data_IF_059782474182
#
_entry.id   IF_059782474182
#
_cell.length_a   1.000
_cell.length_b   1.000
_cell.length_c   1.000
_cell.angle_alpha   90.00
_cell.angle_beta   90.00
_cell.angle_gamma   90.00
#
_symmetry.space_group_name_H-M   'P 1'
#
loop_
_entity.id
_entity.type
_entity.pdbx_description
1 polymer ?
#
# COMPACT_ATOMS: atom_id res chain seq x y z
N UNK A 1 4.81 9.72 -24.45
CA UNK A 1 4.90 9.74 -22.67
C UNK A 1 5.58 8.52 -22.47
N UNK A 2 7.19 8.97 -21.48
CA UNK A 2 7.65 7.62 -20.89
C UNK A 2 6.84 7.52 -19.96
N UNK A 3 6.99 5.58 -20.06
CA UNK A 3 5.95 4.85 -18.96
C UNK A 3 7.45 4.27 -18.05
N UNK A 4 7.70 4.13 -16.95
CA UNK A 4 8.53 3.17 -16.10
C UNK A 4 7.65 1.94 -15.60
N UNK A 5 7.81 0.48 -16.34
CA UNK A 5 7.38 -0.80 -14.98
C UNK A 5 8.08 -1.18 -14.67
N UNK A 6 7.70 -1.00 -13.14
CA UNK A 6 9.01 -1.61 -12.11
C UNK A 6 8.61 -2.84 -12.56
N UNK A 7 9.67 -4.04 -12.29
CA UNK A 7 10.06 -5.81 -12.35
C UNK A 7 9.66 -6.01 -11.05
N UNK A 8 9.32 -5.14 -10.07
CA UNK A 8 9.51 -5.85 -8.61
C UNK A 8 8.49 -4.78 -8.13
N UNK A 9 7.17 -5.10 -7.83
CA UNK A 9 5.81 -4.30 -7.13
C UNK A 9 5.20 -5.69 -6.33
N UNK A 10 6.47 -6.34 -5.75
CA UNK A 10 5.54 -7.34 -4.94
C UNK A 10 7.07 -7.60 -4.16
N UNK A 11 6.12 -8.80 -2.61
CA UNK A 11 7.46 -9.58 -2.25
C UNK A 11 7.82 -10.48 -2.96
N UNK A 12 9.25 -10.70 -2.92
CA UNK A 12 10.19 -11.69 -3.81
C UNK A 12 11.40 -10.76 -4.77
N UNK A 13 11.48 -11.72 -5.66
CA UNK A 13 12.52 -11.31 -6.71
C UNK A 13 11.88 -10.69 -7.58
N UNK A 14 12.80 -9.47 -8.50
CA UNK A 14 11.97 -8.85 -9.54
C UNK A 14 11.45 -9.94 -10.76
N UNK A 15 10.43 -9.45 -11.76
CA UNK A 15 10.03 -10.21 -12.47
C UNK A 15 11.01 -10.59 -13.67
N UNK A 16 10.94 -11.65 -14.56
CA UNK A 16 11.29 -11.63 -16.10
C UNK A 16 10.41 -11.20 -17.01
N UNK A 17 10.99 -10.23 -17.95
CA UNK A 17 10.43 -9.75 -18.89
C UNK A 17 9.90 -10.87 -19.55
N UNK A 18 9.07 -10.85 -20.39
CA UNK A 18 8.51 -11.60 -21.72
C UNK A 18 8.45 -11.23 -23.01
N UNK A 19 8.88 -9.50 -23.11
CA UNK A 19 8.89 -9.10 -24.02
C UNK A 19 10.22 -8.60 -24.43
N UNK A 20 10.93 -7.79 -25.55
CA UNK A 20 11.63 -7.43 -26.28
C UNK A 20 11.93 -5.88 -26.47
N UNK A 21 13.24 -5.44 -26.35
CA UNK A 21 12.64 -3.86 -26.77
C UNK A 21 12.62 -4.13 -28.35
N UNK A 22 11.69 -2.86 -28.95
CA UNK A 22 11.15 -2.64 -29.98
C UNK A 22 9.64 -3.32 -30.15
N UNK A 23 9.39 -3.95 -28.99
CA UNK A 23 7.85 -5.08 -29.39
C UNK A 23 6.72 -3.70 -28.89
N UNK A 24 6.14 -3.88 -29.95
CA UNK A 24 4.90 -3.43 -29.30
C UNK A 24 3.44 -3.85 -28.64
N UNK A 25 3.12 -3.14 -27.75
CA UNK A 25 2.54 -3.55 -26.41
C UNK A 25 0.98 -2.79 -26.29
N UNK A 26 0.03 -3.80 -26.20
CA UNK A 26 -1.11 -3.21 -25.46
C UNK A 26 -1.69 -2.65 -24.55
N UNK A 27 -2.32 -2.27 -23.98
CA UNK A 27 -3.15 -2.09 -22.48
C UNK A 27 -3.40 -3.49 -22.33
N UNK A 28 -3.41 -4.31 -20.96
CA UNK A 28 -3.46 -5.55 -20.63
C UNK A 28 -2.57 -6.35 -20.99
N UNK A 29 -1.66 -6.12 -21.50
CA UNK A 29 -1.19 -7.22 -22.33
C UNK A 29 0.21 -7.55 -21.00
N UNK A 30 0.36 -9.26 -20.91
CA UNK A 30 1.22 -9.33 -20.12
C UNK A 30 2.91 -9.13 -20.68
N UNK A 31 3.32 -8.74 -19.85
CA UNK A 31 5.12 -8.01 -20.44
C UNK A 31 5.85 -8.09 -19.46
N UNK A 32 5.86 -8.91 -18.17
CA UNK A 32 6.70 -9.92 -17.16
C UNK A 32 5.82 -10.75 -16.32
N UNK A 33 6.68 -12.14 -16.09
CA UNK A 33 6.40 -12.88 -14.84
C UNK A 33 7.49 -13.08 -13.86
N UNK A 34 6.46 -13.55 -12.55
CA UNK A 34 7.60 -14.11 -11.52
C UNK A 34 8.39 -15.02 -11.68
N UNK A 35 9.39 -14.75 -11.12
CA UNK A 35 10.20 -15.66 -10.75
C UNK A 35 10.23 -16.21 -9.30
N UNK A 36 9.23 -17.50 -9.27
CA UNK A 36 8.71 -17.64 -8.19
C UNK A 36 7.90 -17.03 -7.24
N UNK A 37 8.13 -16.70 -6.04
CA UNK A 37 7.20 -15.43 -5.30
C UNK A 37 7.01 -14.52 -5.68
N UNK A 38 5.61 -14.01 -6.48
CA UNK A 38 5.75 -12.92 -7.20
C UNK A 38 3.90 -12.62 -8.00
N UNK A 39 3.54 -11.35 -8.87
CA UNK A 39 2.50 -11.68 -9.69
C UNK A 39 3.13 -11.08 -10.66
N UNK A 40 2.28 -11.98 -11.84
CA UNK A 40 2.35 -11.00 -13.40
C UNK A 40 2.12 -9.79 -12.84
N UNK A 41 2.71 -9.03 -14.65
CA UNK A 41 2.82 -7.51 -15.02
C UNK A 41 2.49 -7.41 -16.40
N UNK A 42 1.57 -6.67 -16.31
CA UNK A 42 1.13 -6.55 -17.55
C UNK A 42 1.09 -4.58 -17.78
N UNK A 43 1.57 -4.63 -19.24
CA UNK A 43 1.55 -2.97 -19.49
C UNK A 43 0.12 -2.13 -19.50
N UNK A 44 0.34 -1.17 -18.89
CA UNK A 44 -1.04 -0.39 -18.39
C UNK A 44 -1.33 0.81 -20.07
N UNK A 45 -0.31 1.08 -20.71
CA UNK A 45 -0.81 1.51 -22.12
C UNK A 45 -0.65 0.53 -23.45
N UNK A 46 -1.45 1.63 -23.83
CA UNK A 46 -0.71 1.06 -25.95
C UNK A 46 0.69 1.91 -25.89
N UNK A 47 1.50 1.19 -27.01
CA UNK A 47 2.90 2.02 -26.69
C UNK A 47 4.16 1.03 -27.13
N UNK A 48 5.09 1.49 -27.43
CA UNK A 48 6.39 0.16 -27.80
C UNK A 48 7.45 0.42 -26.46
N UNK A 49 7.68 -0.76 -26.72
CA UNK A 49 8.99 -0.83 -25.61
C UNK A 49 10.14 -0.51 -26.18
N UNK A 50 10.68 0.46 -25.76
CA UNK A 50 12.38 1.46 -25.76
C UNK A 50 13.46 0.63 -25.20
N UNK A 51 13.36 0.38 -23.74
CA UNK A 51 14.30 -0.21 -22.82
C UNK A 51 13.66 -1.66 -22.12
N UNK A 52 14.35 -2.24 -21.72
CA UNK A 52 14.47 -3.40 -20.51
C UNK A 52 15.89 -2.94 -19.68
N UNK A 53 15.61 -2.85 -18.62
CA UNK A 53 16.70 -3.07 -17.50
C UNK A 53 16.49 -3.98 -16.53
N UNK A 54 17.51 -4.52 -15.97
CA UNK A 54 17.78 -5.31 -14.24
C UNK A 54 16.08 -4.80 -13.53
N UNK A 55 15.79 -3.75 -13.59
CA UNK A 55 14.80 -3.14 -12.36
C UNK A 55 13.47 -2.84 -13.04
N UNK A 56 13.26 -2.41 -14.55
CA UNK A 56 12.02 -1.92 -14.91
C UNK A 56 11.96 -2.20 -16.70
N UNK A 57 10.79 -2.05 -17.31
CA UNK A 57 10.48 -1.88 -18.48
C UNK A 57 9.96 -0.44 -19.24
N UNK A 58 10.92 0.14 -19.85
CA UNK A 58 10.80 1.11 -20.49
C UNK A 58 9.53 1.31 -21.44
N UNK A 59 8.33 1.94 -21.69
CA UNK A 59 7.35 2.12 -22.80
C UNK A 59 7.33 3.29 -22.92
N UNK A 60 7.42 3.68 -24.22
CA UNK A 60 6.89 5.12 -25.16
C UNK A 60 5.16 4.59 -25.12
N UNK A 61 4.63 5.21 -24.29
CA UNK A 61 3.13 5.09 -24.98
C UNK A 61 2.69 5.57 -25.69
N UNK A 62 2.10 5.40 -26.39
CA UNK A 62 1.14 5.81 -27.76
C UNK A 62 0.10 7.21 -27.85
N UNK A 63 -0.15 8.25 -28.13
CA UNK A 63 -0.45 9.43 -28.09
C UNK A 63 -2.26 9.10 -28.09
N UNK A 64 -2.72 7.85 -28.61
CA UNK A 64 -3.79 7.58 -28.43
C UNK A 64 -4.02 6.52 -27.37
N UNK A 65 -4.90 6.57 -26.51
CA UNK A 65 -5.01 5.56 -25.40
C UNK A 65 -6.35 4.95 -25.58
N UNK A 66 -7.19 4.14 -26.10
CA UNK A 66 -8.33 3.61 -26.28
C UNK A 66 -8.46 3.01 -24.84
N UNK A 67 -9.90 2.44 -24.41
CA UNK A 67 -10.04 2.37 -22.77
C UNK A 67 -10.09 0.52 -23.01
N UNK A 68 -10.36 -0.03 -24.09
CA UNK A 68 -10.34 -1.31 -24.26
C UNK A 68 -9.00 -1.68 -24.15
N UNK A 69 -8.89 -3.25 -23.34
CA UNK A 69 -7.15 -3.91 -22.67
C UNK A 69 -7.75 -5.23 -22.98
N UNK A 70 -6.03 -6.04 -23.34
CA UNK A 70 -6.35 -7.46 -23.28
C UNK A 70 -6.63 -7.91 -22.00
N UNK A 71 -7.75 -8.31 -22.45
CA UNK A 71 -8.16 -9.51 -21.42
C UNK A 71 -7.25 -10.61 -20.80
N UNK A 72 -6.80 -11.27 -19.44
CA UNK A 72 -6.15 -11.99 -19.08
C UNK A 72 -7.02 -13.52 -19.42
N UNK A 73 -6.12 -13.79 -19.43
CA UNK A 73 -6.49 -15.78 -20.50
C UNK A 73 -7.83 -16.29 -19.65
N UNK A 74 -8.56 -17.52 -20.25
CA UNK A 74 -9.64 -17.98 -19.61
C UNK A 74 -8.65 -18.78 -18.42
N UNK A 75 -9.37 -18.71 -17.23
CA UNK A 75 -9.38 -19.57 -16.10
C UNK A 75 -10.19 -19.92 -15.21
N UNK A 76 -9.85 -21.64 -15.53
CA UNK A 76 -10.78 -22.55 -14.53
C UNK A 76 -11.24 -22.16 -13.34
N UNK A 77 -10.81 -20.98 -12.75
CA UNK A 77 -11.66 -20.99 -11.19
C UNK A 77 -11.32 -19.17 -10.98
N UNK A 78 -11.67 -18.75 -10.33
CA UNK A 78 -11.44 -17.20 -9.40
C UNK A 78 -10.28 -17.29 -8.74
N UNK A 79 -9.64 -18.05 -8.47
CA UNK A 79 -8.20 -17.96 -7.97
C UNK A 79 -7.31 -18.09 -8.76
N UNK A 80 -7.09 -18.99 -9.66
CA UNK A 80 -6.60 -18.73 -11.17
C UNK A 80 -6.96 -16.88 -11.72
N UNK A 81 -7.81 -16.87 -12.08
CA UNK A 81 -8.15 -15.72 -12.44
C UNK A 81 -7.64 -14.13 -11.54
N UNK A 82 -7.39 -14.26 -10.43
CA UNK A 82 -6.85 -13.47 -9.58
C UNK A 82 -5.26 -13.36 -9.43
N UNK A 83 -4.64 -14.59 -10.27
CA UNK A 83 -3.18 -15.14 -10.34
C UNK A 83 -2.95 -14.46 -11.86
N UNK A 84 -3.86 -14.84 -12.69
CA UNK A 84 -3.13 -14.54 -14.19
C UNK A 84 -3.32 -12.75 -13.89
N UNK A 85 -4.35 -12.18 -13.69
CA UNK A 85 -4.14 -10.39 -13.51
C UNK A 85 -3.58 -10.20 -12.53
N UNK A 86 -2.37 -10.83 -11.95
CA UNK A 86 -1.68 -10.28 -11.09
C UNK A 86 -1.80 -9.31 -10.35
N UNK A 87 -2.88 -9.41 -9.24
CA UNK A 87 -3.43 -9.31 -8.04
C UNK A 87 -2.25 -9.47 -6.74
N UNK A 88 -1.72 -8.03 -6.80
CA UNK A 88 -1.39 -7.86 -5.09
C UNK A 88 -2.07 -7.49 -4.13
N UNK A 89 -1.66 -7.59 -3.01
CA UNK A 89 -2.23 -6.46 -1.89
C UNK A 89 -1.60 -5.47 -2.18
N UNK A 90 -3.06 -4.39 -2.22
CA UNK A 90 -2.47 -2.86 -2.84
C UNK A 90 -1.79 -2.50 -1.62
N UNK A 91 -2.47 -2.23 -0.39
CA UNK A 91 -2.06 -1.46 0.88
C UNK A 91 -1.02 -1.77 2.04
N UNK A 92 0.28 -2.27 0.82
CA UNK A 92 1.24 -3.24 1.58
C UNK A 92 2.26 -3.65 0.55
N UNK A 93 3.44 -4.33 1.31
CA UNK A 93 4.47 -4.64 0.53
C UNK A 93 3.84 -5.84 -0.60
N UNK A 94 2.74 -5.53 -1.06
CA UNK A 94 2.47 -6.09 -2.94
C UNK A 94 2.36 -7.89 -2.48
N UNK A 95 2.11 -8.25 -1.05
CA UNK A 95 2.08 -9.73 -1.05
C UNK A 95 1.22 -10.23 -2.06
N UNK A 96 1.46 -11.51 -2.69
CA UNK A 96 0.62 -12.18 -4.17
C UNK A 96 -1.22 -12.70 -3.67
N UNK A 97 -2.01 -12.24 -4.23
CA UNK A 97 -3.29 -12.13 -3.49
C UNK A 97 -4.04 -13.59 -3.59
N UNK A 98 -3.56 -14.38 -4.83
CA UNK A 98 -3.64 -15.56 -5.07
C UNK A 98 -3.12 -16.52 -3.67
N UNK A 99 -1.96 -16.77 -3.43
CA UNK A 99 -1.03 -17.26 -2.53
C UNK A 99 -2.23 -16.90 -0.98
N UNK A 100 -2.53 -15.36 -0.79
CA UNK A 100 -3.08 -15.46 0.61
C UNK A 100 -4.23 -15.98 0.11
N UNK A 101 -4.95 -16.43 -0.91
CA UNK A 101 -5.98 -16.37 -0.53
C UNK A 101 -6.14 -18.42 -0.75
N UNK A 102 -5.22 -19.29 -1.53
CA UNK A 102 -5.20 -20.41 -1.16
C UNK A 102 -5.15 -20.85 -0.16
N UNK A 103 -6.45 -20.93 0.92
CA UNK A 103 -6.29 -21.37 1.54
C UNK A 103 -8.06 -21.92 2.45
N UNK A 104 -8.09 -23.27 3.17
CA UNK A 104 -9.00 -23.05 3.90
C UNK A 104 -9.48 -22.50 5.38
N UNK A 105 -10.52 -21.49 4.81
CA UNK A 105 -10.90 -20.80 5.93
C UNK A 105 -12.37 -21.49 7.03
N UNK A 106 -12.33 -22.62 6.88
CA UNK A 106 -14.31 -23.12 7.31
C UNK A 106 -13.80 -22.82 9.19
N UNK A 107 -14.93 -22.27 10.01
CA UNK A 107 -15.15 -22.36 11.07
C UNK A 107 -13.90 -20.54 11.20
N UNK A 108 -13.71 -19.39 10.07
CA UNK A 108 -12.92 -18.43 10.25
C UNK A 108 -13.66 -17.45 9.81
N UNK A 109 -12.91 -16.19 9.35
CA UNK A 109 -13.28 -15.08 8.82
C UNK A 109 -12.20 -14.39 7.53
N UNK A 110 -12.72 -13.37 6.25
CA UNK A 110 -12.52 -12.80 5.82
C UNK A 110 -12.45 -11.38 6.47
N UNK A 111 -11.41 -10.43 6.41
CA UNK A 111 -11.55 -9.28 6.77
C UNK A 111 -11.18 -7.73 5.61
N UNK A 112 -12.51 -7.13 5.02
CA UNK A 112 -11.90 -5.90 4.87
C UNK A 112 -10.91 -5.07 5.35
N UNK A 113 -9.51 -4.49 5.22
CA UNK A 113 -8.94 -3.62 5.92
C UNK A 113 -9.44 -2.15 5.05
N UNK A 114 -11.01 -1.50 6.12
CA UNK A 114 -11.26 -0.35 5.07
C UNK A 114 -10.76 0.95 6.02
N UNK A 115 -9.58 0.57 7.08
CA UNK A 115 -9.11 1.61 8.05
C UNK A 115 -8.95 2.75 7.50
N UNK A 116 -7.84 2.65 5.93
CA UNK A 116 -7.20 4.02 5.63
C UNK A 116 -6.55 4.90 6.29
N UNK A 117 -5.29 3.98 7.18
CA UNK A 117 -4.46 4.91 8.28
C UNK A 117 -3.52 5.79 8.07
N UNK A 118 -2.94 6.14 7.02
CA UNK A 118 -1.93 6.88 6.32
C UNK A 118 -2.94 8.25 7.08
N UNK A 119 -2.44 9.20 7.43
CA UNK A 119 -2.78 10.78 7.25
C UNK A 119 -2.70 11.07 5.94
N UNK A 120 -3.83 12.14 5.41
CA UNK A 120 -4.15 12.68 4.18
C UNK A 120 -4.67 11.43 2.65
N UNK A 121 -4.22 10.02 3.01
CA UNK A 121 -4.36 9.75 2.19
C UNK A 121 -5.99 9.42 2.42
N UNK A 122 -6.90 9.13 1.18
CA UNK A 122 -8.48 9.56 0.97
C UNK A 122 -9.02 8.03 0.10
N UNK A 123 -8.03 7.58 -1.07
CA UNK A 123 -8.16 6.90 -2.37
C UNK A 123 -9.17 5.75 -1.53
N UNK A 124 -9.13 5.33 -0.34
CA UNK A 124 -9.80 3.55 0.10
C UNK A 124 -10.81 4.67 0.73
N UNK A 125 -11.29 5.44 0.84
CA UNK A 125 -12.54 5.95 1.64
C UNK A 125 -13.32 6.80 0.50
N UNK A 126 -13.16 7.19 -0.67
CA UNK A 126 -13.89 7.69 -1.54
C UNK A 126 -13.92 6.62 -2.38
N UNK A 127 -13.35 5.50 -2.62
CA UNK A 127 -13.99 3.82 -3.10
C UNK A 127 -14.95 2.97 -2.08
N UNK A 128 -14.97 3.41 -0.95
CA UNK A 128 -16.44 3.03 -0.18
C UNK A 128 -17.51 3.71 -0.09
N UNK A 129 -17.12 5.37 -0.33
CA UNK A 129 -18.29 6.25 -0.43
C UNK A 129 -18.95 5.84 -1.73
N UNK A 130 -18.56 6.10 -2.89
CA UNK A 130 -18.46 6.04 -4.20
C UNK A 130 -19.03 4.67 -4.94
N UNK A 131 -18.34 3.50 -4.66
CA UNK A 131 -18.40 2.46 -4.70
C UNK A 131 -18.66 1.22 -4.02
N UNK A 132 -19.52 1.26 -2.84
CA UNK A 132 -19.32 0.19 -1.68
C UNK A 132 -19.58 -1.55 -2.31
N UNK A 133 -20.45 -1.31 -2.95
CA UNK A 133 -20.96 -2.60 -3.85
C UNK A 133 -19.77 -3.44 -3.99
N UNK A 134 -18.71 -3.08 -4.83
CA UNK A 134 -17.37 -3.75 -5.00
C UNK A 134 -16.61 -4.32 -4.14
N UNK A 135 -16.80 -3.72 -2.95
CA UNK A 135 -16.45 -4.66 -1.66
C UNK A 135 -17.35 -5.55 -1.36
N UNK A 136 -18.24 -5.20 -1.46
CA UNK A 136 -19.12 -6.40 -0.78
C UNK A 136 -19.08 -7.36 -1.73
N UNK A 137 -19.16 -7.50 -3.01
CA UNK A 137 -18.86 -8.52 -4.11
C UNK A 137 -17.45 -9.21 -3.91
N UNK A 138 -16.70 -8.38 -3.63
CA UNK A 138 -15.26 -8.94 -3.74
C UNK A 138 -15.09 -10.02 -2.24
N UNK A 139 -15.82 -9.19 -1.05
CA UNK A 139 -15.89 -10.38 -0.19
C UNK A 139 -16.83 -11.60 -0.27
N UNK A 140 -17.69 -11.64 -1.12
CA UNK A 140 -18.23 -12.71 -1.59
C UNK A 140 -17.56 -13.89 -2.46
N UNK A 141 -16.70 -13.55 -3.04
CA UNK A 141 -15.68 -14.30 -4.19
C UNK A 141 -14.76 -14.69 -2.59
N UNK A 142 -14.18 -14.00 -2.03
CA UNK A 142 -13.30 -14.51 -1.17
C UNK A 142 -13.58 -15.73 -0.05
N UNK A 143 -15.20 -15.42 0.53
CA UNK A 143 -15.51 -15.77 1.52
C UNK A 143 -16.26 -17.44 0.56
N UNK A 144 -16.23 -17.27 -1.31
CA UNK A 144 -16.61 -18.78 -1.63
C UNK A 144 -14.91 -19.50 -1.88
N UNK A 145 -14.32 -18.28 -2.08
CA UNK A 145 -12.86 -19.53 -2.35
C UNK A 145 -12.27 -19.76 -1.43
N UNK A 146 -11.89 -19.04 -0.13
CA UNK A 146 -11.85 -19.90 1.10
C UNK A 146 -12.30 -20.70 1.77
N UNK A 147 -13.74 -20.56 1.53
CA UNK A 147 -14.74 -21.42 2.44
C UNK A 147 -15.24 -20.93 3.91
N UNK A 148 -14.34 -19.55 3.84
CA UNK A 148 -14.78 -18.51 5.53
C UNK A 148 -16.25 -18.56 5.34
N UNK A 149 -16.66 -18.57 6.55
CA UNK A 149 -18.14 -18.46 7.33
C UNK A 149 -18.69 -17.04 6.78
N UNK A 150 -17.94 -16.11 7.53
CA UNK A 150 -17.88 -14.74 7.71
C UNK A 150 -17.10 -13.82 7.27
N UNK A 151 -17.41 -12.21 6.66
CA UNK A 151 -16.76 -11.65 6.37
C UNK A 151 -17.14 -10.28 7.20
N UNK A 152 -16.41 -9.81 7.76
CA UNK A 152 -16.15 -8.27 8.24
C UNK A 152 -15.40 -6.84 7.74
N UNK A 153 -16.02 -5.88 7.39
CA UNK A 153 -15.22 -4.94 6.91
C UNK A 153 -15.14 -3.65 8.19
N UNK A 154 -13.60 -3.64 8.91
CA UNK A 154 -13.29 -3.12 9.82
C UNK A 154 -12.44 -1.54 8.85
N UNK A 155 -13.95 -0.31 9.85
CA UNK A 155 -13.57 0.83 9.53
C UNK A 155 -13.41 1.84 10.74
N UNK A 156 -13.18 2.59 10.88
CA UNK A 156 -12.57 3.50 11.32
C UNK A 156 -14.56 4.73 11.72
N UNK A 157 -14.92 4.80 13.38
CA UNK A 157 -16.00 5.70 12.90
C UNK A 157 -15.97 7.26 12.30
N UNK A 158 -14.99 7.73 11.98
CA UNK A 158 -14.80 9.20 11.59
C UNK A 158 -15.04 9.32 10.23
N UNK A 159 -15.39 7.56 9.56
CA UNK A 159 -15.76 7.63 8.16
C UNK A 159 -16.86 7.53 7.85
N UNK A 160 -17.94 8.33 8.57
CA UNK A 160 -19.34 8.46 8.62
C UNK A 160 -20.21 8.13 7.17
N UNK A 161 -19.64 8.67 6.09
CA UNK A 161 -20.51 8.84 5.07
C UNK A 161 -19.55 7.46 4.01
N UNK A 162 -18.91 6.79 4.22
CA UNK A 162 -18.29 5.65 4.13
C UNK A 162 -19.34 4.74 4.88
N UNK A 163 -19.01 4.69 6.32
CA UNK A 163 -20.01 4.12 6.74
C UNK A 163 -21.39 3.35 6.63
N UNK A 164 -22.10 4.43 5.72
CA UNK A 164 -23.55 4.64 5.70
C UNK A 164 -23.70 4.01 4.01
N UNK A 165 -22.80 4.23 3.48
CA UNK A 165 -22.65 3.63 1.75
C UNK A 165 -22.39 2.27 2.03
N UNK A 166 -21.27 1.88 2.82
CA UNK A 166 -20.98 0.62 3.24
C UNK A 166 -22.27 -0.34 4.15
N UNK A 167 -23.16 0.18 5.07
CA UNK A 167 -24.42 -0.31 5.59
C UNK A 167 -25.08 -0.38 4.66
N UNK A 168 -25.53 0.20 3.81
CA UNK A 168 -26.28 -0.07 2.70
C UNK A 168 -26.12 -0.97 1.89
N UNK A 169 -24.92 -1.05 1.41
CA UNK A 169 -24.58 -2.42 0.55
C UNK A 169 -24.60 -4.00 0.90
N UNK A 170 -24.14 -3.92 2.40
CA UNK A 170 -24.42 -5.23 3.16
C UNK A 170 -25.94 -5.05 3.61
N UNK A 171 -26.36 -4.20 3.24
CA UNK A 171 -28.04 -4.73 4.18
C UNK A 171 -28.57 -6.17 3.53
N UNK A 172 -28.49 -6.89 2.49
CA UNK A 172 -28.77 -8.27 2.15
C UNK A 172 -27.96 -9.06 2.18
N UNK A 173 -26.61 -9.07 3.02
CA UNK A 173 -25.64 -9.65 3.07
C UNK A 173 -25.66 -10.68 4.76
N UNK A 174 -26.08 -11.33 5.11
CA UNK A 174 -26.12 -11.91 6.27
C UNK A 174 -25.11 -12.63 6.82
N UNK A 175 -23.80 -12.51 6.02
CA UNK A 175 -22.39 -13.05 6.43
C UNK A 175 -21.59 -11.84 6.16
N UNK A 176 -22.00 -10.55 5.87
CA UNK A 176 -21.23 -9.43 6.00
C UNK A 176 -21.46 -8.16 6.65
N UNK A 177 -20.57 -8.44 8.30
CA UNK A 177 -20.63 -7.39 9.15
C UNK A 177 -20.02 -6.06 8.93
N UNK A 178 -20.50 -4.93 9.43
CA UNK A 178 -19.12 -4.11 9.59
C UNK A 178 -18.93 -3.89 10.80
N UNK A 179 -17.61 -3.89 11.26
CA UNK A 179 -16.99 -3.72 12.66
C UNK A 179 -15.80 -2.57 12.69
N UNK A 180 -16.19 -1.63 13.85
CA UNK A 180 -15.29 -0.80 13.80
C UNK A 180 -13.81 -0.83 14.44
N UNK A 181 -13.10 -0.26 13.92
CA UNK A 181 -11.16 0.34 14.82
C UNK A 181 -11.73 1.64 15.53
N UNK A 182 -10.59 1.58 16.63
CA UNK A 182 -10.18 3.16 17.10
C UNK A 182 -9.88 3.91 16.28
N UNK A 183 -10.05 5.20 16.54
CA UNK A 183 -9.40 6.30 15.52
C UNK A 183 -7.74 6.20 16.10
N UNK A 184 -7.06 5.51 15.48
CA UNK A 184 -5.34 5.71 15.64
C UNK A 184 -4.84 5.32 14.45
N UNK A 185 -3.37 5.41 14.56
CA UNK A 185 -2.58 5.23 13.97
C UNK A 185 -1.60 3.99 14.74
N UNK A 186 -1.23 2.44 14.23
CA UNK A 186 -1.77 2.00 12.73
C UNK A 186 -3.06 1.13 13.20
N UNK A 187 -4.16 1.42 13.51
CA UNK A 187 -5.32 1.00 13.42
C UNK A 187 -6.11 -0.09 12.21
N UNK A 188 -5.07 0.15 11.27
CA UNK A 188 -4.88 -0.51 9.87
C UNK A 188 -4.24 -1.89 9.81
N UNK A 189 -3.10 -1.75 10.24
CA UNK A 189 -2.10 -3.18 10.82
C UNK A 189 -3.06 -4.29 10.96
N UNK A 190 -2.74 -5.60 10.11
CA UNK A 190 -3.38 -6.59 10.18
C UNK A 190 -3.79 -7.39 11.47
N UNK A 191 -2.43 -7.41 12.30
CA UNK A 191 -2.21 -7.73 13.64
C UNK A 191 -3.35 -6.86 14.67
N UNK A 192 -3.44 -5.31 14.38
CA UNK A 192 -4.50 -4.78 15.18
C UNK A 192 -5.53 -4.96 15.00
N UNK A 193 -5.91 -4.85 13.40
CA UNK A 193 -7.86 -5.21 13.12
C UNK A 193 -7.70 -6.92 14.04
N UNK A 194 -6.90 -7.74 13.52
CA UNK A 194 -7.32 -8.84 14.32
C UNK A 194 -7.34 -8.88 15.86
N UNK A 195 -6.52 -8.52 16.74
CA UNK A 195 -6.46 -8.05 17.92
C UNK A 195 -8.14 -7.58 18.53
N UNK A 196 -8.37 -6.24 17.71
CA UNK A 196 -9.43 -5.55 18.26
C UNK A 196 -11.12 -6.42 17.54
N UNK A 197 -10.61 -7.32 16.55
CA UNK A 197 -11.88 -7.60 15.77
C UNK A 197 -12.20 -8.89 16.94
N UNK A 198 -11.48 -10.11 16.58
CA UNK A 198 -11.83 -10.92 17.48
C UNK A 198 -10.93 -11.14 18.96
N UNK A 199 -10.07 -10.49 19.32
CA UNK A 199 -9.70 -10.61 20.75
C UNK A 199 -8.19 -11.55 20.78
N UNK A 200 -7.76 -11.63 19.64
CA UNK A 200 -6.80 -12.50 19.39
C UNK A 200 -5.23 -11.99 19.18
N UNK A 201 -4.49 -11.91 19.93
CA UNK A 201 -3.47 -11.58 19.61
C UNK A 201 -2.46 -12.28 18.68
N UNK A 202 -1.89 -11.92 17.97
CA UNK A 202 -0.70 -12.84 16.87
C UNK A 202 0.59 -11.87 17.36
N UNK A 203 1.56 -13.50 17.80
CA UNK A 203 3.07 -12.43 18.32
C UNK A 203 3.73 -12.70 17.08
N UNK A 204 4.83 -11.72 17.23
CA UNK A 204 5.52 -11.45 16.30
C UNK A 204 6.18 -12.40 15.00
N UNK A 205 5.77 -12.43 13.85
CA UNK A 205 6.23 -13.65 13.03
C UNK A 205 4.92 -14.35 12.56
N UNK A 206 3.51 -14.62 13.46
CA UNK A 206 2.62 -15.04 13.13
C UNK A 206 1.64 -14.67 12.04
N UNK A 207 0.97 -15.01 11.45
CA UNK A 207 0.10 -15.06 9.89
C UNK A 207 -0.90 -14.67 10.51
N UNK A 208 -1.97 -13.93 10.02
CA UNK A 208 -3.41 -13.85 10.18
C UNK A 208 -4.24 -15.35 9.51
N UNK A 209 -3.64 -16.40 9.18
CA UNK A 209 -3.70 -17.78 9.42
C UNK A 209 -4.15 -18.22 10.30
N UNK A 210 -2.86 -18.19 11.65
CA UNK A 210 -3.12 -18.68 12.80
C UNK A 210 -4.40 -18.11 13.71
N UNK A 211 -5.07 -17.03 13.29
CA UNK A 211 -6.32 -16.78 13.81
C UNK A 211 -7.54 -17.18 12.66
N UNK A 212 -7.15 -18.07 12.06
CA UNK A 212 -8.16 -18.29 10.86
C UNK A 212 -8.80 -17.16 10.26
N UNK A 213 -7.89 -16.74 9.42
CA UNK A 213 -8.35 -14.96 8.84
C UNK A 213 -7.34 -14.91 7.98
N UNK A 214 -8.02 -14.21 7.05
CA UNK A 214 -7.75 -13.27 6.04
C UNK A 214 -7.76 -11.91 5.85
N UNK A 215 -6.95 -10.59 5.90
CA UNK A 215 -7.28 -9.24 5.65
C UNK A 215 -6.26 -8.64 4.60
N UNK A 216 -7.80 -7.86 4.04
CA UNK A 216 -7.26 -7.51 2.63
C UNK A 216 -7.51 -6.27 2.69
N UNK A 217 -6.68 -5.24 2.23
CA UNK A 217 -7.26 -3.21 2.15
C UNK A 217 -8.22 -3.80 0.46
N UNK A 218 -9.54 -3.13 0.79
CA UNK A 218 -10.45 -2.80 0.19
C UNK A 218 -10.21 -2.44 -1.63
N UNK A 219 -9.08 -1.98 -1.73
CA UNK A 219 -8.38 -1.85 -2.95
C UNK A 219 -8.24 -2.82 -3.84
N UNK A 220 -7.96 -3.65 -2.72
CA UNK A 220 -7.18 -4.96 -3.30
C UNK A 220 -8.83 -5.80 -3.64
N UNK A 221 -9.97 -5.78 -2.82
CA UNK A 221 -11.02 -6.55 -3.35
C UNK A 221 -11.59 -6.41 -4.47
N UNK A 222 -11.78 -4.27 -4.57
CA UNK A 222 -12.16 -4.17 -5.99
C UNK A 222 -11.42 -4.72 -7.09
N UNK A 223 -9.79 -4.88 -7.08
CA UNK A 223 -9.05 -5.58 -8.39
C UNK A 223 -9.24 -7.09 -8.86
N UNK A 224 -9.63 -7.91 -7.41
CA UNK A 224 -10.27 -8.95 -7.37
C UNK A 224 -11.17 -9.05 -7.75
N UNK A 225 -12.71 -8.52 -8.09
CA UNK A 225 -13.95 -8.21 -8.87
C UNK A 225 -13.41 -8.27 -10.26
N UNK A 226 -12.86 -7.11 -10.34
CA UNK A 226 -12.23 -6.64 -11.58
C UNK A 226 -11.40 -7.86 -12.46
N UNK A 227 -10.57 -8.56 -11.79
CA UNK A 227 -9.96 -9.50 -12.58
C UNK A 227 -11.12 -10.93 -12.94
N UNK A 228 -12.08 -11.03 -11.78
CA UNK A 228 -12.89 -11.69 -12.26
C UNK A 228 -14.06 -11.72 -13.25
N UNK A 229 -14.55 -10.67 -13.27
CA UNK A 229 -15.55 -10.24 -13.52
C UNK A 229 -15.49 -9.87 -15.65
N UNK A 230 -14.52 -8.70 -15.25
CA UNK A 230 -14.28 -8.01 -16.46
C UNK A 230 -12.91 -8.23 -17.12
N UNK A 231 -11.81 -9.82 -16.36
CA UNK A 231 -11.19 -9.74 -16.66
C UNK A 231 -9.77 -9.12 -16.97
N UNK A 232 -9.88 -8.06 -15.77
CA UNK A 232 -9.04 -6.67 -16.36
C UNK A 232 -7.81 -7.05 -15.52
N UNK A 233 -6.09 -7.17 -16.36
CA UNK A 233 -5.17 -7.18 -15.10
C UNK A 233 -5.16 -6.10 -14.33
N UNK A 234 -4.48 -6.10 -13.41
CA UNK A 234 -3.81 -4.93 -12.42
C UNK A 234 -2.89 -4.28 -13.14
N UNK A 235 -3.28 -2.82 -14.06
CA UNK A 235 -2.97 -2.10 -14.83
C UNK A 235 -3.17 -0.65 -13.82
N UNK A 236 -4.33 -0.36 -13.75
CA UNK A 236 -4.23 0.95 -12.67
C UNK A 236 -4.22 0.58 -11.47
N UNK A 237 -3.88 1.82 -10.39
CA UNK A 237 -4.02 2.28 -9.28
C UNK A 237 -4.74 3.07 -9.06
N UNK A 238 -5.05 2.84 -7.58
CA UNK A 238 -6.32 4.37 -6.82
C UNK A 238 -4.83 4.90 -6.03
N UNK A 239 -4.48 6.61 -5.99
CA UNK A 239 -3.90 7.14 -5.47
C UNK A 239 -4.27 8.69 -4.54
N UNK A 240 -4.08 9.15 -3.69
CA UNK A 240 -4.20 10.13 -3.00
C UNK A 240 -2.71 11.01 -3.14
N UNK A 241 -3.30 12.07 -3.95
CA UNK A 241 -1.87 13.48 -4.19
C UNK A 241 -1.73 14.40 -3.11
N UNK A 242 -1.10 14.88 -2.29
CA UNK A 242 -1.18 15.67 -0.92
C UNK A 242 0.25 16.29 -0.38
N UNK A 243 -0.31 17.45 0.57
CA UNK A 243 0.79 18.58 0.92
C UNK A 243 1.15 19.54 -0.05
N UNK A 244 2.11 19.91 -0.08
CA UNK A 244 3.03 21.39 -0.74
C UNK A 244 2.46 20.84 -2.12
N UNK A 245 1.43 20.97 -2.98
CA UNK A 245 1.03 20.64 -4.11
C UNK A 245 -0.43 21.32 -4.03
N UNK A 246 -0.72 22.00 -4.78
CA UNK A 246 -1.88 23.62 -5.12
C UNK A 246 -3.04 22.92 -5.57
N UNK A 247 -3.91 22.50 -5.30
CA UNK A 247 -5.65 21.85 -4.97
C UNK A 247 -5.88 21.06 -4.11
N UNK A 248 -4.99 20.49 -3.34
CA UNK A 248 -4.58 18.99 -2.98
C UNK A 248 -3.99 19.64 -1.52
N UNK A 249 -3.42 20.57 -0.78
CA UNK A 249 -2.88 21.05 0.52
C UNK A 249 -3.54 20.75 2.04
N UNK A 250 -4.98 20.73 1.79
CA UNK A 250 -5.62 20.22 2.77
C UNK A 250 -6.05 19.23 3.06
N UNK A 251 -6.68 18.54 2.41
CA UNK A 251 -7.61 17.40 2.13
C UNK A 251 -7.33 16.09 0.97
N UNK A 252 -6.19 16.50 0.55
CA UNK A 252 -5.47 15.43 -0.53
C UNK A 252 -6.82 15.58 -1.54
N UNK A 253 -6.01 15.13 -3.04
CA UNK A 253 -6.98 14.59 -3.88
C UNK A 253 -6.72 13.31 -4.52
N UNK A 254 -7.48 12.79 -4.26
CA UNK A 254 -7.85 11.24 -5.12
C UNK A 254 -8.39 11.27 -6.82
N UNK A 255 -7.51 10.68 -6.73
CA UNK A 255 -7.41 10.10 -8.21
C UNK A 255 -7.24 8.23 -8.47
N UNK A 256 -8.79 8.29 -9.23
CA UNK A 256 -8.92 6.41 -8.98
C UNK A 256 -8.44 6.07 -10.85
N UNK A 257 -8.13 4.83 -10.65
CA UNK A 257 -7.65 4.39 -11.95
C UNK A 257 -6.55 4.86 -12.70
N UNK A 258 -5.05 5.33 -11.95
CA UNK A 258 -4.50 5.81 -12.85
C UNK A 258 -3.80 4.52 -13.49
N UNK A 259 -2.84 4.96 -14.24
CA UNK A 259 -2.28 3.89 -14.83
C UNK A 259 -0.78 3.57 -13.96
N UNK A 260 -0.13 2.08 -13.90
CA UNK A 260 0.70 1.87 -13.37
C UNK A 260 2.07 2.13 -14.18
N UNK A 261 3.36 2.77 -13.69
CA UNK A 261 4.34 3.10 -14.46
C UNK A 261 4.07 4.43 -15.04
N UNK A 262 3.16 5.23 -14.50
CA UNK A 262 3.06 6.70 -14.58
C UNK A 262 3.61 7.45 -13.55
N UNK A 263 4.97 8.76 -14.00
CA UNK A 263 5.60 8.98 -13.34
C UNK A 263 4.84 10.13 -12.56
N UNK A 264 5.17 10.10 -11.35
CA UNK A 264 4.16 10.90 -9.66
C UNK A 264 4.06 12.45 -10.42
N UNK A 265 5.23 12.76 -10.84
CA UNK A 265 4.96 14.16 -11.30
C UNK A 265 3.83 15.11 -12.34
N UNK A 266 3.12 13.92 -13.11
CA UNK A 266 2.28 14.13 -13.83
C UNK A 266 0.79 14.14 -13.14
N UNK A 267 0.80 13.63 -11.82
CA UNK A 267 -0.39 14.05 -11.12
C UNK A 267 -0.43 15.39 -9.68
N UNK A 268 0.99 15.40 -9.88
CA UNK A 268 1.09 17.04 -9.04
C UNK A 268 1.14 18.14 -10.40
N UNK A 269 1.04 18.04 -11.48
CA UNK A 269 1.31 18.81 -12.18
C UNK A 269 -0.29 18.85 -12.81
N UNK A 270 -1.15 17.82 -12.38
CA UNK A 270 -2.87 17.53 -12.76
C UNK A 270 -3.40 18.79 -11.72
N UNK A 271 -2.68 18.50 -10.45
CA UNK A 271 -2.73 19.45 -9.18
C UNK A 271 -3.15 21.15 -9.58
N UNK A 272 -1.80 21.31 -10.14
CA UNK A 272 -1.60 22.71 -10.42
C UNK A 272 -0.03 22.89 -10.20
N UNK A 273 0.75 21.81 -9.50
CA UNK A 273 1.99 22.15 -9.29
C UNK A 273 2.42 22.23 -7.80
N UNK A 274 3.69 22.61 -7.81
CA UNK A 274 4.13 22.45 -6.53
C UNK A 274 3.84 24.00 -5.47
N UNK A 275 3.11 23.71 -4.58
CA UNK A 275 3.60 25.40 -3.60
C UNK A 275 4.88 25.21 -3.29
N UNK A 276 5.63 26.38 -3.32
CA UNK A 276 6.86 26.62 -2.76
C UNK A 276 7.12 27.52 -1.59
N UNK A 277 8.55 27.11 -0.79
CA UNK A 277 8.70 26.40 -1.30
C UNK A 277 8.65 25.06 -0.45
N UNK A 278 9.16 24.12 -0.91
CA UNK A 278 8.63 22.37 -0.53
C UNK A 278 9.84 21.18 -0.03
N UNK A 279 9.76 20.71 0.74
CA UNK A 279 10.62 19.13 1.27
C UNK A 279 10.82 18.72 0.33
N UNK A 280 10.36 17.35 0.55
CA UNK A 280 10.70 16.57 -0.70
C UNK A 280 9.17 15.87 -0.62
N UNK A 281 9.16 14.81 -1.84
CA UNK A 281 8.54 13.89 -2.33
C UNK A 281 8.98 13.20 -1.59
N UNK A 282 7.43 12.25 -1.16
CA UNK A 282 6.99 11.21 -0.49
C UNK A 282 6.22 10.64 -1.07
N UNK A 283 6.41 9.02 -1.29
CA UNK A 283 5.77 8.17 -1.87
C UNK A 283 4.86 7.06 -0.98
N UNK A 284 3.58 7.13 -1.04
CA UNK A 284 3.47 5.99 0.45
C UNK A 284 2.21 7.48 0.94
N UNK A 285 2.58 6.96 2.25
CA UNK A 285 2.17 7.63 3.38
C UNK A 285 2.72 8.25 4.53
N UNK A 286 2.57 9.49 5.26
CA UNK A 286 4.12 10.09 6.29
C UNK A 286 4.26 8.99 7.11
N UNK A 287 3.42 7.99 7.21
CA UNK A 287 4.75 7.07 8.64
C UNK A 287 5.15 6.03 7.26
N UNK A 288 4.89 5.17 6.87
CA UNK A 288 5.39 4.36 5.50
C UNK A 288 6.08 4.97 4.82
N UNK A 289 6.09 5.72 4.16
CA UNK A 289 6.77 6.50 2.98
C UNK A 289 7.52 6.82 2.70
N UNK A 290 8.69 6.48 1.44
CA UNK A 290 9.87 6.74 1.13
C UNK A 290 10.06 7.76 0.26
N UNK A 291 11.05 8.59 0.24
CA UNK A 291 11.63 9.39 -1.09
C UNK A 291 11.37 8.84 -1.91
N UNK A 292 10.74 9.89 -3.28
CA UNK A 292 10.74 9.51 -4.50
C UNK A 292 11.19 11.05 -5.02
N UNK A 293 11.29 10.80 -6.34
CA UNK A 293 11.54 12.00 -7.50
C UNK A 293 10.56 11.69 -8.18
N UNK A 294 10.73 13.20 -8.81
CA UNK A 294 9.35 13.53 -10.11
C UNK A 294 8.91 12.32 -10.90
N UNK A 295 10.23 11.59 -11.30
CA UNK A 295 10.12 10.33 -12.84
C UNK A 295 9.86 9.46 -11.95
N UNK A 296 9.80 8.88 -10.44
CA UNK A 296 9.26 7.92 -9.85
C UNK A 296 7.71 7.37 -10.22
N UNK A 297 7.89 6.31 -10.67
CA UNK A 297 6.84 5.45 -10.99
C UNK A 297 5.61 4.97 -10.14
N UNK A 298 4.00 5.44 -10.42
CA UNK A 298 2.86 4.70 -9.71
C UNK A 298 3.22 3.31 -9.74
N UNK A 299 3.16 2.51 -8.90
CA UNK A 299 3.20 0.92 -8.72
C UNK A 299 2.12 0.66 -8.14
N UNK A 300 2.01 -1.07 -8.03
CA UNK A 300 0.67 -1.59 -7.17
C UNK A 300 0.39 -1.26 -6.25
N UNK A 301 1.64 -0.95 -5.22
CA UNK A 301 1.61 -0.65 -4.02
C UNK A 301 1.95 0.89 -3.38
N UNK A 302 1.64 1.72 -4.46
CA UNK A 302 1.88 3.48 -4.14
C UNK A 302 0.12 3.20 -4.03
N UNK A 303 -0.10 4.02 -2.47
CA UNK A 303 -1.19 4.74 -2.65
C UNK A 303 -1.30 6.19 -2.49
N UNK A 304 0.20 6.98 -2.40
CA UNK A 304 -0.05 8.31 -2.35
C UNK A 304 1.45 9.36 -2.73
N UNK A 305 0.80 10.12 -3.13
CA UNK A 305 2.31 11.17 -3.88
C UNK A 305 1.94 12.38 -2.64
N UNK A 306 3.06 12.27 -1.57
CA UNK A 306 3.05 13.76 -0.62
C UNK A 306 4.29 14.33 -0.83
N UNK A 307 4.07 15.56 -1.32
CA UNK A 307 4.76 16.75 -0.90
C UNK A 307 5.03 17.22 0.14
N UNK A 308 6.44 17.35 1.17
CA UNK A 308 6.63 17.80 2.74
C UNK A 308 6.73 19.10 2.31
N UNK A 309 5.98 19.85 3.45
CA UNK A 309 6.91 21.32 4.03
C UNK A 309 8.17 20.99 3.85
N UNK A 310 9.36 22.45 3.55
CA UNK A 310 10.76 22.26 3.93
C UNK A 310 11.34 21.34 5.34
N UNK A 311 12.03 20.87 5.69
CA UNK A 311 12.05 20.07 6.62
C UNK A 311 13.35 20.74 7.51
N UNK A 312 13.09 20.89 8.86
CA UNK A 312 13.67 22.03 9.27
C UNK A 312 14.94 21.85 9.68
N UNK A 313 15.85 22.74 9.74
CA UNK A 313 17.52 22.60 9.71
C UNK A 313 18.27 22.02 11.08
N UNK A 314 18.62 21.41 11.18
CA UNK A 314 19.13 20.89 12.40
C UNK A 314 20.72 20.75 12.62
N UNK A 315 21.02 21.50 13.14
CA UNK A 315 22.80 21.47 13.67
C UNK A 315 23.69 20.57 14.62
N UNK A 316 22.33 20.08 15.55
CA UNK A 316 22.81 19.33 16.84
C UNK A 316 22.99 17.84 16.76
N UNK A 317 23.64 17.31 17.09
CA UNK A 317 23.86 15.67 16.95
C UNK A 317 22.95 15.05 17.01
N UNK A 318 22.12 14.02 16.10
CA UNK A 318 21.15 13.73 16.17
C UNK A 318 21.20 12.48 16.89
N UNK A 319 20.44 11.62 17.57
CA UNK A 319 20.70 10.36 17.69
C UNK A 319 18.99 9.82 17.15
N UNK A 320 18.42 8.61 16.90
CA UNK A 320 17.92 8.37 15.91
C UNK A 320 16.59 6.88 16.59
N UNK A 321 15.33 7.42 16.98
CA UNK A 321 14.77 5.99 17.30
C UNK A 321 14.07 5.21 15.84
N UNK A 322 14.42 4.20 16.04
CA UNK A 322 13.54 3.96 14.73
C UNK A 322 12.14 2.55 15.51
N UNK A 323 11.10 2.51 14.72
CA UNK A 323 9.69 1.89 14.99
C UNK A 323 9.52 1.13 13.70
N UNK A 324 9.15 -0.13 13.96
CA UNK A 324 8.89 -1.00 13.00
C UNK A 324 7.18 -0.25 12.21
N UNK A 325 6.68 0.43 13.05
CA UNK A 325 5.34 0.59 12.72
C UNK A 325 5.36 2.59 12.00
N UNK A 326 6.46 2.71 11.65
CA UNK A 326 6.94 4.19 11.33
C UNK A 326 8.23 3.94 10.59
N UNK A 327 8.72 5.16 10.53
CA UNK A 327 10.41 5.30 9.80
C UNK A 327 11.29 4.62 11.13
N UNK A 328 12.12 3.31 9.89
CA UNK A 328 12.78 2.67 10.12
C UNK A 328 14.25 3.54 10.30
N UNK A 329 15.56 2.83 10.73
CA UNK A 329 16.77 3.49 10.28
C UNK A 329 17.68 4.21 9.56
N UNK A 330 17.13 3.82 8.44
CA UNK A 330 17.31 3.91 6.78
C UNK A 330 16.56 5.80 6.26
N UNK A 331 15.47 5.46 6.69
CA UNK A 331 14.58 6.50 6.44
C UNK A 331 14.79 7.68 7.25
N UNK A 332 15.09 7.41 8.88
CA UNK A 332 15.46 8.39 9.88
C UNK A 332 16.78 8.79 9.46
N UNK A 333 17.66 8.22 8.75
CA UNK A 333 19.09 8.75 8.39
C UNK A 333 18.65 9.65 7.18
N UNK A 334 17.69 8.86 6.20
CA UNK A 334 17.44 10.12 5.22
C UNK A 334 17.16 11.14 5.34
N UNK A 335 16.23 11.41 6.19
CA UNK A 335 15.60 12.54 7.23
C UNK A 335 16.54 13.53 7.54
N UNK A 336 17.20 13.01 8.43
CA UNK A 336 18.34 13.31 9.52
C UNK A 336 19.05 14.21 8.33
N UNK A 337 19.48 13.48 6.84
CA UNK A 337 20.88 14.14 5.77
C UNK A 337 20.08 15.10 5.65
N UNK A 338 18.48 15.35 5.23
CA UNK A 338 17.94 16.12 4.34
C UNK A 338 17.64 17.63 5.49
N UNK A 339 17.58 17.27 7.12
CA UNK A 339 17.79 18.62 7.58
C UNK A 339 19.11 18.52 8.23
N UNK A 340 19.84 18.30 7.43
CA UNK A 340 21.36 18.66 7.61
C UNK A 340 21.91 18.61 9.31
N UNK A 341 21.68 17.60 9.66
CA UNK A 341 22.13 17.34 10.77
C UNK A 341 22.83 15.69 10.70
N UNK A 342 23.73 15.80 11.53
CA UNK A 342 24.78 14.62 11.73
C UNK A 342 23.94 13.47 13.19
N UNK A 343 23.65 12.41 12.52
CA UNK A 343 23.58 10.93 13.04
C UNK A 343 24.44 10.12 13.88
N UNK A 344 24.31 10.54 14.86
CA UNK A 344 25.83 10.24 15.82
C UNK A 344 24.99 9.11 17.08
N UNK A 345 23.92 8.39 16.81
CA UNK A 345 23.54 7.21 17.94
C UNK A 345 21.81 6.61 17.30
N UNK A 346 22.26 5.17 17.14
CA UNK A 346 21.26 4.73 16.80
C UNK A 346 20.14 3.75 17.65
N UNK A 347 19.01 3.90 18.18
CA UNK A 347 18.44 3.00 19.08
C UNK A 347 16.77 2.35 18.11
N UNK A 348 16.45 1.02 18.51
CA UNK A 348 15.10 0.61 18.34
C UNK A 348 13.93 0.66 19.63
N UNK A 349 12.84 1.09 19.09
CA UNK A 349 11.95 1.20 19.96
C UNK A 349 11.92 -0.46 20.80
N UNK A 350 11.57 -0.05 21.65
CA UNK A 350 11.58 -0.78 23.08
C UNK A 350 11.19 -2.37 22.65
N UNK A 351 9.84 -2.33 22.01
CA UNK A 351 9.01 -3.48 21.49
C UNK A 351 9.62 -4.07 20.03
N UNK A 352 10.49 -3.35 19.35
CA UNK A 352 10.88 -3.73 18.20
C UNK A 352 11.86 -5.22 18.68
N UNK A 353 11.11 -6.01 18.01
CA UNK A 353 11.49 -7.82 18.20
C UNK A 353 11.95 -8.33 16.92
N UNK A 354 13.26 -8.75 16.71
CA UNK A 354 13.51 -9.45 15.27
C UNK A 354 13.15 -10.67 14.91
N UNK A 355 12.30 -11.36 14.07
CA UNK A 355 11.96 -12.12 13.33
C UNK A 355 12.15 -12.67 11.91
N UNK A 356 13.01 -13.42 11.75
CA UNK A 356 13.62 -14.08 10.76
C UNK A 356 14.35 -13.58 9.65
N UNK A 357 15.01 -12.19 10.25
CA UNK A 357 15.87 -11.05 9.88
C UNK A 357 15.21 -10.09 9.71
N UNK A 358 13.97 -10.25 9.89
CA UNK A 358 13.57 -8.80 9.99
C UNK A 358 12.84 -8.09 11.74
N UNK A 359 12.85 -7.05 11.59
CA UNK A 359 12.15 -6.51 12.79
C UNK A 359 10.44 -5.99 12.54
N UNK A 360 9.70 -6.28 14.14
CA UNK A 360 8.64 -6.37 14.03
C UNK A 360 8.40 -5.64 15.27
N UNK A 361 7.03 -5.12 15.59
CA UNK A 361 6.51 -4.55 17.10
C UNK A 361 6.22 -5.80 17.27
N UNK A 362 6.44 -5.89 18.85
CA UNK A 362 5.85 -7.00 19.68
C UNK A 362 4.01 -6.66 19.88
N UNK A 363 3.71 -4.82 20.13
CA UNK A 363 2.33 -5.16 19.86
C UNK A 363 2.22 -3.58 19.35
N UNK A 364 1.73 -3.56 18.05
CA UNK A 364 1.29 -2.61 17.40
C UNK A 364 0.39 -1.47 17.70
N UNK A 365 0.28 -0.54 17.79
CA UNK A 365 -0.37 0.56 18.43
C UNK A 365 -1.09 0.85 20.08
N UNK A 366 0.67 -0.03 20.29
CA UNK A 366 0.39 0.51 22.20
C UNK A 366 1.59 0.80 22.14
N UNK A 367 2.46 2.09 22.01
CA UNK A 367 3.84 2.31 22.12
C UNK A 367 4.22 2.85 23.58
N UNK A 368 5.05 1.98 23.66
CA UNK A 368 6.34 2.11 24.84
C UNK A 368 6.72 3.48 25.50
N UNK A 369 6.98 3.84 26.72
CA UNK A 369 7.67 5.10 27.01
C UNK A 369 9.19 4.68 26.82
N UNK A 370 9.88 5.56 26.01
CA UNK A 370 11.03 5.53 25.42
C UNK A 370 12.46 6.21 25.84
N UNK A 371 12.13 6.79 27.62
CA UNK A 371 12.32 7.31 28.31
C UNK A 371 14.33 6.60 28.44
N UNK A 372 14.73 5.27 28.78
CA UNK A 372 15.82 4.57 28.47
C UNK A 372 16.57 4.85 27.46
N UNK A 373 15.70 4.67 26.12
CA UNK A 373 16.35 4.66 24.89
C UNK A 373 16.82 6.17 24.51
N UNK A 374 16.00 7.21 25.18
CA UNK A 374 16.57 8.21 24.97
C UNK A 374 17.87 8.85 26.34
N UNK A 375 17.98 8.08 27.39
CA UNK A 375 19.27 8.57 27.83
C UNK A 375 20.24 7.82 27.53
N UNK A 376 20.78 6.46 26.89
CA UNK A 376 21.22 5.80 26.34
C UNK A 376 21.90 6.28 24.70
N UNK A 377 20.60 7.02 23.82
CA UNK A 377 21.48 8.12 22.78
C UNK A 377 22.24 9.37 23.30
N UNK A 378 21.85 9.67 24.28
CA UNK A 378 22.09 10.98 25.62
C UNK A 378 23.99 10.74 25.86
N UNK A 379 23.66 9.74 26.49
CA UNK A 379 24.97 8.87 26.57
C UNK A 379 25.84 8.84 25.63
N UNK A 380 25.54 8.46 24.47
CA UNK A 380 26.54 8.41 23.28
C UNK A 380 26.56 9.53 22.43
N UNK A 381 26.54 10.79 22.94
CA UNK A 381 26.55 12.04 22.19
C UNK A 381 25.55 13.01 21.39
N UNK A 382 24.00 12.35 21.40
CA UNK A 382 22.77 12.98 20.76
C UNK A 382 22.43 14.40 21.82
N UNK A 383 22.02 15.10 21.12
CA UNK A 383 21.81 16.05 21.87
C UNK A 383 20.32 16.81 21.29
N UNK A 384 20.09 16.33 20.23
CA UNK A 384 18.22 16.17 19.92
C UNK A 384 18.12 14.43 19.19
N UNK A 385 16.82 14.45 19.57
CA UNK A 385 16.35 12.33 19.05
C UNK A 385 15.19 12.88 17.58
N UNK A 386 15.72 12.47 16.53
CA UNK A 386 14.28 12.29 15.58
C UNK A 386 13.84 10.53 15.78
N UNK A 387 13.05 10.65 15.94
CA UNK A 387 11.95 9.27 16.55
C UNK A 387 11.03 9.35 15.35
N UNK A 388 11.23 7.66 15.06
CA UNK A 388 9.93 7.43 14.44
C UNK A 388 8.84 6.89 15.52
N UNK A 389 7.50 6.72 15.34
CA UNK A 389 6.56 6.87 16.41
C UNK A 389 5.26 6.17 15.70
N UNK A 390 4.38 5.65 16.78
CA UNK A 390 3.35 5.18 16.17
C UNK A 390 2.19 5.92 16.86
N UNK A 391 2.05 6.42 18.03
CA UNK A 391 1.41 7.31 18.98
C UNK A 391 2.19 8.36 19.55
N UNK A 392 1.41 9.66 19.21
CA UNK A 392 2.03 11.19 20.01
C UNK A 392 2.14 10.91 21.47
#
# INVERSE_FOLDING_TARGET
>A
MMLKIELRQHVGAPCKPIVEVGSEVKKGQLVAEPQGLGANIHSSVYGKVVDITDSAILIEADENQPEEFVKIKETENNLEAIKEAGIVGAGGAGFPTHIKLNVDLTGGCIIANAAECEPVLGHNVELMENNPQIIVKGLKYMLDITKADKAYIAVKPKYKKAILALGKACKDEPNIELKYLPDMYPAGDERVIIRELLGITLVPGQLPIEAKTVVSNVETIKRIVEAIEERKPFITKDITVGGRVVGAENHGKVFMDVPIGMPVITYIQKCGGFIKPYGEIVLGGPFTGRHGEEESPITKTLGGILVSMPLPQESRKLGIIACECGAQEDRLKQIASLMGAEVVAEEKCKRMTEVNGRFRCDLPGICPGQAEKVLKLKSQGAEAVLIGNCED
#
